data_IF_943932181648
#
_entry.id   IF_943932181648
#
_cell.length_a   1.000
_cell.length_b   1.000
_cell.length_c   1.000
_cell.angle_alpha   90.00
_cell.angle_beta   90.00
_cell.angle_gamma   90.00
#
_symmetry.space_group_name_H-M   'P 1'
#
loop_
_entity.id
_entity.type
_entity.pdbx_description
1 polymer ?
#
# COMPACT_ATOMS: atom_id res chain seq x y z
N UNK A 1 -49.79 19.02 2.98
CA UNK A 1 -48.77 18.28 1.90
C UNK A 1 -47.28 18.26 2.11
N UNK A 2 -47.11 16.83 3.48
CA UNK A 2 -45.53 16.88 3.77
C UNK A 2 -44.89 16.22 2.64
N UNK A 3 -44.43 16.30 2.66
CA UNK A 3 -42.84 15.23 2.07
C UNK A 3 -42.14 14.75 3.52
N UNK A 4 -42.17 13.60 3.28
CA UNK A 4 -41.18 12.98 4.52
C UNK A 4 -39.66 12.97 3.63
N UNK A 5 -38.72 12.78 3.86
CA UNK A 5 -37.49 12.91 3.45
C UNK A 5 -37.38 12.04 4.75
N UNK A 6 -36.87 10.52 4.08
CA UNK A 6 -36.59 9.28 5.00
C UNK A 6 -35.34 9.48 5.14
N UNK A 7 -35.27 10.21 6.83
CA UNK A 7 -33.38 9.62 7.80
C UNK A 7 -33.27 8.17 7.89
N UNK A 8 -33.05 7.64 6.66
CA UNK A 8 -32.06 6.05 6.79
C UNK A 8 -31.00 7.05 6.67
N UNK A 9 -30.19 6.12 8.12
CA UNK A 9 -28.32 5.93 7.99
C UNK A 9 -28.16 6.55 8.79
N UNK A 10 -28.37 7.44 10.00
CA UNK A 10 -28.16 7.94 11.36
C UNK A 10 -28.15 6.95 12.35
N UNK A 11 -28.99 5.95 12.39
CA UNK A 11 -29.41 4.57 13.58
C UNK A 11 -28.13 3.45 13.30
N UNK A 12 -27.07 3.25 13.12
CA UNK A 12 -25.98 2.29 12.49
C UNK A 12 -25.12 2.78 13.48
N UNK A 13 -24.58 3.70 14.28
CA UNK A 13 -22.87 3.92 14.79
C UNK A 13 -23.33 4.81 16.11
N UNK A 14 -24.77 4.16 16.68
CA UNK A 14 -25.02 4.80 18.70
C UNK A 14 -24.62 2.66 19.12
N UNK A 15 -24.63 1.94 18.44
CA UNK A 15 -24.44 0.67 18.84
C UNK A 15 -22.56 0.28 18.49
N UNK A 16 -22.03 0.07 19.68
CA UNK A 16 -20.56 -0.58 19.95
C UNK A 16 -19.49 0.44 20.18
N UNK A 17 -20.07 1.57 20.77
CA UNK A 17 -18.77 2.09 21.87
C UNK A 17 -18.71 1.44 22.99
N UNK A 18 -19.61 1.03 23.75
CA UNK A 18 -20.41 0.35 24.75
C UNK A 18 -20.04 -1.20 25.19
N UNK A 19 -19.87 -2.25 24.03
CA UNK A 19 -19.45 -3.30 23.92
C UNK A 19 -18.29 -3.70 23.39
N UNK A 20 -17.41 -3.12 23.84
CA UNK A 20 -15.86 -3.00 23.65
C UNK A 20 -15.12 -3.13 24.85
N UNK A 21 -14.18 -4.75 25.09
CA UNK A 21 -13.90 -5.39 26.09
C UNK A 21 -12.64 -4.49 26.56
N UNK A 22 -12.87 -4.72 28.17
CA UNK A 22 -11.79 -4.64 28.99
C UNK A 22 -10.62 -4.72 28.45
N UNK A 23 -10.36 -5.97 27.73
CA UNK A 23 -8.81 -6.14 27.31
C UNK A 23 -8.48 -5.23 26.50
N UNK A 24 -9.24 -4.93 25.62
CA UNK A 24 -8.51 -3.88 24.72
C UNK A 24 -8.02 -2.90 25.42
N UNK A 25 -9.07 -2.27 26.34
CA UNK A 25 -8.35 -0.72 26.57
C UNK A 25 -6.79 -1.35 27.63
N UNK A 26 -6.64 -2.51 27.69
CA UNK A 26 -6.16 -2.78 28.68
C UNK A 26 -4.46 -2.86 27.98
N UNK A 27 -4.26 -2.92 26.50
CA UNK A 27 -3.48 -2.96 25.22
C UNK A 27 -2.42 -2.23 25.73
N UNK A 28 -0.96 -2.70 25.50
CA UNK A 28 -0.16 -1.90 25.27
C UNK A 28 0.60 -1.33 24.43
N UNK A 29 1.55 -0.47 24.53
CA UNK A 29 2.13 0.32 23.06
C UNK A 29 2.29 -1.01 21.94
N UNK A 30 3.09 -1.96 22.74
CA UNK A 30 3.74 -2.86 21.92
C UNK A 30 2.31 -3.86 20.95
N UNK A 31 1.56 -3.34 21.98
CA UNK A 31 -0.18 -4.46 21.32
C UNK A 31 -0.31 -3.69 19.85
N UNK A 32 -0.62 -2.08 20.15
CA UNK A 32 -0.93 -1.76 19.09
C UNK A 32 0.42 -1.28 17.84
N UNK A 33 1.66 -1.43 17.78
CA UNK A 33 2.53 -1.70 16.92
C UNK A 33 2.35 -3.14 16.52
N UNK A 34 2.29 -4.31 17.04
CA UNK A 34 1.56 -5.64 16.27
C UNK A 34 0.59 -5.29 15.04
N UNK A 35 -0.49 -4.61 16.32
CA UNK A 35 -1.78 -4.32 15.07
C UNK A 35 -1.41 -3.66 14.21
N UNK A 36 -0.76 -2.84 14.13
CA UNK A 36 -0.65 -1.46 13.07
C UNK A 36 -0.02 -2.68 12.09
N UNK A 37 1.45 -2.93 12.28
CA UNK A 37 1.70 -3.71 11.42
C UNK A 37 1.02 -4.98 10.30
N UNK A 38 0.32 -5.68 11.68
CA UNK A 38 -0.73 -6.79 10.67
C UNK A 38 -1.86 -5.81 9.70
N UNK A 39 -2.09 -5.32 10.38
CA UNK A 39 -3.25 -4.32 9.15
C UNK A 39 -2.48 -3.55 8.27
N UNK A 40 -1.41 -2.76 7.98
CA UNK A 40 -1.22 -2.28 7.22
C UNK A 40 0.12 -3.49 6.17
N UNK A 41 0.20 -4.75 6.67
CA UNK A 41 0.82 -5.55 5.88
C UNK A 41 -0.30 -6.18 5.11
N UNK A 42 -1.87 -6.48 5.90
CA UNK A 42 -3.22 -7.01 5.07
C UNK A 42 -3.20 -6.00 3.92
N UNK A 43 -2.92 -4.63 4.31
CA UNK A 43 -3.28 -3.78 3.02
C UNK A 43 -1.64 -3.18 2.22
N UNK A 44 -1.02 -4.48 2.02
CA UNK A 44 0.19 -4.86 1.40
C UNK A 44 1.13 -3.50 1.21
N UNK A 45 1.21 -3.14 2.71
CA UNK A 45 3.02 -2.34 2.97
C UNK A 45 3.70 -3.80 3.55
N UNK A 46 4.59 -3.62 3.33
CA UNK A 46 6.02 -4.44 3.67
C UNK A 46 6.59 -3.86 4.79
N UNK A 47 6.40 -4.74 6.28
CA UNK A 47 7.32 -4.65 7.17
C UNK A 47 9.23 -4.69 6.96
N UNK A 48 9.42 -3.57 7.27
CA UNK A 48 11.11 -3.47 7.21
C UNK A 48 11.71 -3.69 8.42
N UNK A 49 11.93 -4.75 9.24
CA UNK A 49 12.07 -5.57 10.57
C UNK A 49 14.02 -4.75 10.71
N UNK A 50 14.21 -4.42 8.99
CA UNK A 50 15.90 -4.53 9.40
C UNK A 50 15.98 -3.13 10.16
N UNK A 51 15.26 -2.09 9.66
CA UNK A 51 15.26 -0.46 10.12
C UNK A 51 15.30 -0.52 11.38
N UNK A 52 14.98 -1.26 12.19
CA UNK A 52 15.37 -1.31 13.76
C UNK A 52 16.61 -1.65 14.68
N UNK A 53 17.27 -2.53 13.28
CA UNK A 53 18.25 -3.16 14.13
C UNK A 53 19.44 -2.19 13.52
N UNK A 54 20.21 -1.23 14.28
CA UNK A 54 21.38 -0.47 13.07
C UNK A 54 22.43 -1.35 13.74
N UNK A 55 22.59 -3.15 13.03
CA UNK A 55 24.02 -3.24 12.96
C UNK A 55 25.28 -2.87 11.89
N UNK A 56 25.99 -2.30 12.12
CA UNK A 56 26.99 -1.82 11.20
C UNK A 56 26.51 -0.85 10.26
N UNK A 57 25.04 -0.55 10.05
CA UNK A 57 24.60 0.64 9.60
C UNK A 57 23.07 0.98 10.04
N UNK A 58 23.34 2.76 10.30
CA UNK A 58 21.99 3.48 10.68
C UNK A 58 21.25 3.01 9.99
N UNK A 59 19.91 3.55 10.80
CA UNK A 59 18.33 3.36 10.11
C UNK A 59 18.62 4.41 8.77
N UNK A 60 19.18 5.47 8.98
CA UNK A 60 19.29 6.53 7.79
C UNK A 60 19.98 6.38 6.46
N UNK A 61 21.19 5.22 6.71
CA UNK A 61 22.07 5.00 5.83
C UNK A 61 21.52 3.58 5.06
N UNK A 62 20.65 3.26 5.77
CA UNK A 62 19.94 1.70 5.11
C UNK A 62 18.85 2.16 4.03
N UNK A 63 17.97 3.33 4.80
CA UNK A 63 16.64 3.92 4.26
C UNK A 63 17.72 4.46 2.79
N UNK A 64 18.77 5.41 3.09
CA UNK A 64 19.33 6.39 2.05
C UNK A 64 19.95 5.10 1.03
N UNK A 65 20.06 4.29 1.30
CA UNK A 65 20.48 2.81 -0.25
C UNK A 65 19.33 2.57 -0.97
N UNK A 66 18.41 2.22 0.24
CA UNK A 66 17.04 1.83 -0.54
C UNK A 66 16.69 3.04 -1.10
N UNK A 67 16.76 3.59 -1.31
CA UNK A 67 15.93 4.70 -1.72
C UNK A 67 16.60 5.07 -3.54
N UNK A 68 18.04 5.12 -3.11
CA UNK A 68 18.39 5.19 -4.40
C UNK A 68 18.49 3.83 -5.58
N UNK A 69 17.94 3.05 -4.76
CA UNK A 69 17.35 1.73 -5.47
C UNK A 69 16.57 2.22 -6.19
N UNK A 70 15.27 2.57 -5.65
CA UNK A 70 14.22 2.95 -6.36
C UNK A 70 14.56 3.96 -7.03
N UNK A 71 14.50 5.17 -6.69
CA UNK A 71 15.06 6.09 -7.87
C UNK A 71 15.64 5.65 -8.79
N UNK A 72 16.80 4.56 -9.16
CA UNK A 72 17.00 4.18 -10.01
C UNK A 72 16.10 3.41 -11.04
N UNK A 73 15.44 2.49 -10.18
CA UNK A 73 13.91 1.99 -11.01
C UNK A 73 13.53 2.39 -11.84
N UNK A 74 12.82 3.82 -10.88
CA UNK A 74 11.78 4.77 -11.53
C UNK A 74 12.72 5.55 -12.73
N UNK A 75 13.48 5.84 -12.66
CA UNK A 75 14.51 6.74 -13.60
C UNK A 75 14.57 5.72 -14.71
N UNK A 76 15.11 4.69 -14.84
CA UNK A 76 15.31 3.33 -15.92
C UNK A 76 13.60 3.35 -16.80
N UNK A 77 12.45 2.97 -15.74
CA UNK A 77 11.19 3.47 -16.58
C UNK A 77 10.69 4.01 -16.96
N UNK A 78 11.11 5.53 -16.32
CA UNK A 78 10.58 6.66 -17.28
C UNK A 78 11.32 7.37 -18.03
N UNK A 79 12.07 7.12 -18.14
CA UNK A 79 13.52 7.65 -18.83
C UNK A 79 14.11 6.39 -19.92
N UNK A 80 13.13 5.28 -20.02
CA UNK A 80 13.23 4.37 -21.17
C UNK A 80 14.86 3.38 -21.28
N UNK A 81 15.45 3.74 -20.22
CA UNK A 81 16.96 3.45 -20.59
C UNK A 81 16.68 1.83 -19.86
N UNK A 82 18.17 1.30 -20.39
CA UNK A 82 19.00 0.06 -20.62
C UNK A 82 18.78 -0.58 -18.91
N UNK A 83 18.56 -1.47 -18.28
CA UNK A 83 18.74 -2.38 -16.96
C UNK A 83 19.99 -2.06 -16.10
N UNK A 84 21.05 -2.21 -17.57
CA UNK A 84 22.57 -1.60 -17.00
C UNK A 84 22.47 -0.37 -16.28
N UNK A 85 21.42 0.62 -16.62
CA UNK A 85 21.81 2.15 -16.31
C UNK A 85 22.22 2.37 -15.04
N UNK A 86 23.34 2.88 -14.12
CA UNK A 86 23.61 3.00 -12.67
C UNK A 86 23.89 4.13 -12.92
N UNK A 87 23.61 5.21 -11.22
CA UNK A 87 23.68 6.54 -11.19
C UNK A 87 25.73 6.20 -10.79
N UNK A 88 26.41 7.55 -11.18
CA UNK A 88 27.81 7.64 -10.59
C UNK A 88 27.62 7.90 -9.41
N UNK A 89 28.90 7.78 -8.33
CA UNK A 89 28.90 8.11 -6.82
C UNK A 89 28.42 9.71 -6.91
N UNK A 90 28.57 10.83 -7.67
CA UNK A 90 28.46 12.07 -7.78
C UNK A 90 27.19 11.80 -7.65
N UNK A 91 26.17 11.77 -8.28
CA UNK A 91 24.96 12.09 -9.34
C UNK A 91 24.41 10.81 -7.53
N UNK A 92 24.61 9.77 -6.91
CA UNK A 92 24.32 9.40 -6.14
C UNK A 92 24.48 10.15 -4.66
N UNK A 93 25.43 11.05 -4.76
CA UNK A 93 25.75 11.73 -3.64
C UNK A 93 24.05 13.83 -4.12
N UNK A 94 24.12 14.01 -4.96
CA UNK A 94 23.63 14.90 -5.53
C UNK A 94 22.23 14.43 -5.47
N UNK A 95 21.76 13.40 -5.71
CA UNK A 95 20.35 13.18 -5.54
C UNK A 95 19.78 12.72 -3.85
N UNK A 96 20.80 12.41 -3.20
CA UNK A 96 20.38 12.47 -1.41
C UNK A 96 20.46 13.64 -1.15
N UNK A 97 21.40 14.71 -1.77
CA UNK A 97 21.62 16.59 -1.22
C UNK A 97 20.29 16.81 -1.77
N UNK A 98 19.78 16.44 -2.76
CA UNK A 98 18.48 17.43 -3.60
C UNK A 98 17.50 16.88 -2.94
N UNK A 99 17.46 15.46 -2.26
CA UNK A 99 15.97 15.26 -1.32
C UNK A 99 16.32 15.59 0.02
N UNK A 100 17.14 16.02 0.93
CA UNK A 100 17.13 16.16 1.92
C UNK A 100 17.90 17.95 1.91
N UNK A 101 17.72 18.88 0.84
CA UNK A 101 17.76 20.20 1.23
C UNK A 101 16.42 21.15 1.41
N UNK A 102 15.60 20.48 1.06
CA UNK A 102 14.44 20.85 1.14
C UNK A 102 13.45 20.34 1.72
N UNK A 103 13.13 21.43 2.97
CA UNK A 103 11.96 20.57 4.16
C UNK A 103 10.81 20.51 3.13
N UNK A 104 9.58 19.82 3.48
CA UNK A 104 8.33 19.89 2.87
C UNK A 104 8.39 19.99 1.39
N UNK A 105 9.49 19.03 1.08
CA UNK A 105 9.73 18.96 -0.79
C UNK A 105 8.50 18.40 -1.17
N UNK A 106 7.78 18.84 -2.05
CA UNK A 106 6.80 18.44 -3.44
C UNK A 106 7.48 17.14 -3.88
N UNK A 107 7.33 16.23 -3.81
CA UNK A 107 7.27 15.03 -4.38
C UNK A 107 6.84 14.38 -5.28
N UNK A 108 5.74 15.57 -5.66
CA UNK A 108 5.43 15.11 -6.87
C UNK A 108 6.14 15.35 -8.24
N UNK A 109 7.40 16.36 -7.91
CA UNK A 109 7.98 16.97 -8.79
C UNK A 109 9.44 15.64 -8.79
N UNK A 110 9.37 15.43 -10.08
CA UNK A 110 11.33 14.88 -9.87
C UNK A 110 12.40 15.51 -9.89
N UNK A 111 13.51 14.96 -9.51
CA UNK A 111 14.50 15.21 -9.59
C UNK A 111 15.19 15.29 -11.36
N UNK A 112 15.79 16.65 -11.25
CA UNK A 112 16.10 16.16 -13.05
C UNK A 112 17.66 16.31 -12.83
N UNK A 113 18.49 15.41 -13.39
CA UNK A 113 19.65 14.96 -13.40
C UNK A 113 20.59 15.72 -14.84
N UNK A 114 21.21 16.53 -14.88
CA UNK A 114 21.81 16.89 -16.10
C UNK A 114 22.66 15.00 -16.45
N UNK A 115 22.44 15.31 -17.66
CA UNK A 115 23.45 14.00 -18.55
C UNK A 115 23.52 13.93 -20.02
N UNK A 116 23.98 15.39 -19.82
CA UNK A 116 25.44 15.74 -20.84
C UNK A 116 26.25 14.91 -21.03
N UNK A 117 26.67 14.08 -19.76
CA UNK A 117 27.54 13.11 -19.84
C UNK A 117 27.10 11.87 -20.85
N UNK A 118 26.10 11.44 -21.12
CA UNK A 118 24.86 10.59 -21.37
C UNK A 118 25.13 10.75 -22.76
N UNK A 119 25.06 11.55 -23.56
CA UNK A 119 24.74 11.99 -25.31
C UNK A 119 23.35 12.60 -25.45
N UNK A 120 22.53 12.14 -24.43
CA UNK A 120 20.75 12.31 -24.37
C UNK A 120 20.58 13.88 -24.38
N UNK A 121 19.71 14.88 -25.53
CA UNK A 121 19.41 15.79 -26.17
C UNK A 121 18.52 16.60 -24.38
N UNK A 122 18.31 16.12 -23.07
CA UNK A 122 17.12 15.97 -22.68
C UNK A 122 17.61 15.76 -21.39
N UNK A 123 17.78 16.55 -19.80
CA UNK A 123 17.73 16.17 -18.72
C UNK A 123 16.80 14.70 -18.50
N UNK A 124 17.86 13.67 -17.70
CA UNK A 124 16.50 12.85 -16.92
C UNK A 124 16.22 13.29 -15.71
N UNK A 125 14.53 12.70 -16.39
CA UNK A 125 13.79 12.91 -14.56
C UNK A 125 13.67 11.71 -14.45
N UNK A 126 13.74 12.22 -12.92
CA UNK A 126 13.60 11.32 -11.86
C UNK A 126 12.66 11.20 -10.72
N UNK A 127 11.49 10.61 -10.74
CA UNK A 127 10.80 10.86 -10.07
C UNK A 127 10.53 10.03 -8.77
N UNK A 128 10.49 10.64 -7.75
CA UNK A 128 10.50 10.05 -6.20
C UNK A 128 9.40 9.17 -5.53
N UNK A 129 8.13 9.72 -6.01
CA UNK A 129 7.13 8.99 -6.40
C UNK A 129 6.23 8.40 -7.89
N UNK A 130 5.86 7.63 -8.41
CA UNK A 130 5.36 7.82 -9.67
C UNK A 130 4.15 7.39 -9.61
N UNK A 131 3.28 8.54 -9.60
CA UNK A 131 2.09 9.04 -9.22
C UNK A 131 0.93 8.30 -10.62
N UNK A 132 1.63 8.29 -12.09
CA UNK A 132 0.75 7.63 -13.14
C UNK A 132 1.13 6.23 -12.69
N UNK A 133 2.19 5.38 -12.38
CA UNK A 133 2.02 3.94 -12.07
C UNK A 133 2.43 3.46 -10.70
N UNK A 134 1.21 3.86 -10.05
CA UNK A 134 1.42 3.47 -8.22
C UNK A 134 1.88 2.07 -8.03
N UNK A 135 2.05 0.98 -8.87
CA UNK A 135 2.22 -0.28 -8.54
C UNK A 135 3.91 -0.56 -8.62
N UNK A 136 4.31 0.54 -9.70
CA UNK A 136 5.82 0.86 -9.78
C UNK A 136 6.46 1.33 -8.47
N UNK A 137 6.09 1.77 -6.89
CA UNK A 137 6.22 2.17 -5.82
C UNK A 137 6.46 1.11 -5.34
N UNK A 138 7.09 0.91 -4.24
CA UNK A 138 7.33 0.20 -2.85
C UNK A 138 6.74 0.72 -1.66
N UNK A 139 5.77 0.41 -0.81
CA UNK A 139 5.02 1.17 0.46
C UNK A 139 5.82 -0.03 1.38
N UNK A 140 6.50 0.78 2.25
CA UNK A 140 7.27 -0.09 3.38
C UNK A 140 6.75 0.28 4.93
N UNK A 141 6.11 -0.18 5.69
CA UNK A 141 6.14 0.19 7.06
C UNK A 141 7.73 -0.20 7.68
N UNK A 142 7.73 0.73 8.67
CA UNK A 142 8.95 0.56 9.85
C UNK A 142 8.31 0.64 11.41
N UNK A 143 9.07 -0.31 12.25
CA UNK A 143 8.59 0.14 13.57
C UNK A 143 10.03 0.73 14.45
N UNK A 144 9.60 1.57 15.54
CA UNK A 144 11.20 1.38 16.48
C UNK A 144 12.56 2.26 15.65
N UNK A 145 12.42 3.21 14.64
CA UNK A 145 13.08 3.74 13.66
C UNK A 145 14.15 4.79 14.74
N UNK A 146 14.96 4.66 14.57
CA UNK A 146 15.99 5.69 14.74
C UNK A 146 16.49 6.50 13.88
N UNK A 147 15.92 8.09 14.46
CA UNK A 147 17.24 8.96 13.57
C UNK A 147 18.01 9.30 14.46
N UNK A 148 19.55 9.76 14.56
CA UNK A 148 20.44 10.27 15.56
C UNK A 148 21.16 11.56 14.54
N UNK A 149 21.06 13.07 15.23
CA UNK A 149 21.83 13.71 14.89
C UNK A 149 22.99 14.01 16.22
N UNK A 150 23.54 15.04 16.08
CA UNK A 150 24.34 15.77 16.98
C UNK A 150 23.75 15.67 18.32
N UNK A 151 22.50 16.61 17.61
CA UNK A 151 21.93 17.39 18.63
C UNK A 151 20.59 16.50 19.58
N UNK A 152 20.63 15.44 18.88
CA UNK A 152 19.06 14.83 19.63
C UNK A 152 19.11 13.00 18.83
N UNK A 153 18.50 12.62 19.84
CA UNK A 153 18.35 11.02 19.07
C UNK A 153 17.17 11.02 19.40
N UNK A 154 16.03 10.63 18.28
CA UNK A 154 14.48 10.51 18.25
C UNK A 154 14.27 8.51 17.64
N UNK A 155 13.23 8.24 18.27
CA UNK A 155 12.89 7.15 18.16
C UNK A 155 11.23 6.98 17.71
N UNK A 156 10.87 6.74 16.83
CA UNK A 156 9.80 6.78 15.84
C UNK A 156 8.67 5.32 16.21
N UNK A 157 7.74 5.06 16.76
CA UNK A 157 7.12 3.85 16.72
C UNK A 157 6.57 3.33 15.49
N UNK A 158 5.81 3.83 14.54
CA UNK A 158 5.67 3.68 13.59
C UNK A 158 6.21 4.79 12.60
N UNK A 159 6.94 4.55 11.07
CA UNK A 159 7.14 5.02 10.07
C UNK A 159 6.54 4.59 8.73
N UNK A 160 5.82 5.46 7.95
CA UNK A 160 5.48 5.02 6.37
C UNK A 160 6.37 5.44 5.63
N UNK A 161 7.39 4.77 4.27
CA UNK A 161 7.28 5.01 3.31
C UNK A 161 7.19 4.29 2.43
N UNK A 162 7.67 5.67 1.04
CA UNK A 162 6.85 5.16 0.13
C UNK A 162 8.64 5.20 -0.64
N UNK A 163 9.24 4.08 -1.20
CA UNK A 163 10.29 4.36 -1.95
C UNK A 163 11.61 4.36 -1.04
N UNK A 164 11.30 4.17 0.05
CA UNK A 164 12.22 4.64 1.17
C UNK A 164 12.37 5.92 1.36
N UNK A 165 11.52 6.55 1.60
CA UNK A 165 10.98 8.02 1.98
C UNK A 165 10.17 8.30 3.25
N UNK A 166 10.43 8.48 4.34
CA UNK A 166 9.76 8.46 5.41
C UNK A 166 8.68 9.72 4.95
N UNK A 167 7.23 8.97 4.88
CA UNK A 167 5.85 10.13 4.74
C UNK A 167 5.20 10.63 5.61
N UNK A 168 4.92 9.49 6.64
CA UNK A 168 3.87 9.47 8.26
C UNK A 168 4.91 9.31 9.21
N UNK A 169 4.56 10.07 9.91
CA UNK A 169 5.06 9.51 11.60
C UNK A 169 4.12 9.24 12.21
N UNK A 170 4.03 8.31 12.83
CA UNK A 170 3.12 7.32 14.53
C UNK A 170 3.64 7.52 15.42
N UNK A 171 3.00 8.09 16.28
CA UNK A 171 3.43 7.77 17.65
C UNK A 171 1.96 7.22 18.43
N UNK A 172 2.40 6.10 19.07
CA UNK A 172 1.41 5.88 20.21
C UNK A 172 1.65 5.56 21.21
N UNK A 173 0.27 5.46 22.00
CA UNK A 173 0.33 5.96 24.21
C UNK A 173 -0.70 4.65 23.89
N UNK A 174 -0.15 4.03 25.07
CA UNK A 174 -1.14 3.23 26.07
C UNK A 174 -2.09 3.88 26.16
N UNK A 175 -3.55 2.85 26.48
CA UNK A 175 -5.08 3.76 26.27
C UNK A 175 -4.87 4.78 27.90
N UNK A 176 -4.17 4.77 28.86
CA UNK A 176 -4.38 5.48 29.80
C UNK A 176 -3.71 6.52 29.75
N UNK A 177 -2.92 6.95 29.39
CA UNK A 177 -2.09 7.97 28.54
C UNK A 177 -2.18 9.11 27.72
N UNK A 178 -2.60 10.18 27.73
CA UNK A 178 -3.68 11.27 26.64
C UNK A 178 -2.97 10.43 25.63
N UNK A 179 -3.41 11.03 24.27
CA UNK A 179 -3.24 11.19 22.88
C UNK A 179 -2.37 13.08 22.55
N UNK A 180 -2.25 13.48 23.75
CA UNK A 180 -1.53 15.10 23.64
C UNK A 180 -0.07 14.33 23.90
N UNK A 181 -0.17 13.71 25.01
CA UNK A 181 1.93 13.48 25.44
C UNK A 181 2.47 12.67 23.61
N UNK A 182 1.63 12.15 22.62
CA UNK A 182 2.58 11.80 21.72
C UNK A 182 2.55 12.95 20.71
N UNK A 183 1.67 13.48 20.68
CA UNK A 183 1.79 14.94 20.00
C UNK A 183 2.28 15.98 20.25
N UNK A 184 2.52 16.09 21.81
CA UNK A 184 3.69 16.87 22.45
C UNK A 184 5.23 16.03 21.90
N UNK A 185 5.41 15.37 22.05
CA UNK A 185 6.45 14.21 21.43
C UNK A 185 7.24 14.53 19.69
N UNK A 186 5.55 14.19 19.20
CA UNK A 186 5.82 14.51 17.69
C UNK A 186 6.23 16.02 17.46
N UNK A 187 5.55 17.15 17.88
CA UNK A 187 6.03 18.57 17.99
C UNK A 187 7.55 18.43 17.85
N UNK A 188 7.92 18.18 19.51
CA UNK A 188 9.49 18.40 19.67
C UNK A 188 10.52 18.05 19.11
N UNK A 189 10.36 16.72 18.63
CA UNK A 189 10.79 16.03 17.56
C UNK A 189 10.95 16.94 16.32
N UNK A 190 9.88 17.56 16.04
CA UNK A 190 9.60 18.20 14.60
C UNK A 190 10.89 19.86 14.86
N UNK A 191 10.16 20.32 15.98
CA UNK A 191 10.97 21.58 16.58
C UNK A 191 12.52 21.25 16.48
N UNK A 192 13.29 20.08 17.13
CA UNK A 192 14.47 19.87 16.83
C UNK A 192 15.26 19.43 15.93
N UNK A 193 14.08 18.91 14.84
CA UNK A 193 14.76 18.71 13.57
C UNK A 193 14.57 20.32 12.79
N UNK A 194 13.60 20.91 13.10
CA UNK A 194 14.04 22.71 12.71
C UNK A 194 15.28 23.11 12.66
N UNK A 195 16.01 22.88 13.88
CA UNK A 195 16.74 23.39 14.46
C UNK A 195 18.63 22.54 14.14
N UNK A 196 18.13 21.87 13.43
CA UNK A 196 19.33 20.69 13.48
C UNK A 196 19.81 20.81 11.66
N UNK A 197 21.44 21.34 11.75
CA UNK A 197 22.43 20.55 10.26
C UNK A 197 22.90 19.97 10.50
N UNK A 198 23.58 19.60 9.50
CA UNK A 198 22.21 19.50 7.88
C UNK A 198 21.51 17.95 8.13
N UNK A 199 20.02 18.59 6.60
CA UNK A 199 18.90 17.99 6.87
C UNK A 199 19.45 16.43 6.87
N UNK A 200 18.39 15.17 7.06
CA UNK A 200 18.39 13.70 7.04
C UNK A 200 17.13 13.87 6.24
N UNK A 201 16.94 12.34 5.66
CA UNK A 201 15.73 11.99 4.82
C UNK A 201 14.56 12.37 5.56
N UNK A 202 14.77 12.18 6.50
CA UNK A 202 13.49 11.85 7.91
C UNK A 202 12.46 13.38 7.83
N UNK A 203 12.99 14.75 7.22
CA UNK A 203 12.98 16.31 6.79
C UNK A 203 11.80 15.83 5.60
N UNK A 204 11.64 14.24 4.88
CA UNK A 204 10.15 13.97 3.92
C UNK A 204 9.23 13.45 4.73
N UNK A 205 8.83 13.84 6.20
CA UNK A 205 7.32 13.67 6.83
C UNK A 205 6.60 14.63 6.27
N UNK A 206 5.16 14.33 6.08
CA UNK A 206 4.56 14.89 5.79
C UNK A 206 3.17 15.12 7.01
N UNK A 207 3.27 13.90 7.31
CA UNK A 207 1.50 14.04 8.42
C UNK A 207 2.21 13.17 9.17
N UNK A 208 1.86 13.92 10.19
CA UNK A 208 1.95 13.10 11.75
C UNK A 208 0.76 12.97 12.94
N UNK A 209 0.91 11.37 13.01
CA UNK A 209 0.07 11.07 13.80
C UNK A 209 -0.36 10.75 15.36
N UNK A 210 -0.49 11.30 15.97
CA UNK A 210 -0.75 10.59 17.18
C UNK A 210 -1.78 10.06 17.78
N UNK A 211 -1.57 8.74 18.46
CA UNK A 211 -2.97 8.34 19.19
C UNK A 211 -2.44 7.35 19.87
N UNK A 212 -3.90 7.58 21.42
CA UNK A 212 -3.83 6.12 21.84
C UNK A 212 -5.38 5.47 21.72
N UNK A 213 -5.87 4.51 22.51
CA UNK A 213 -6.70 4.06 22.56
C UNK A 213 -8.14 4.48 22.03
N UNK A 214 -8.54 5.57 22.22
CA UNK A 214 -10.14 6.89 22.60
C UNK A 214 -9.60 7.44 21.02
N UNK A 215 -8.50 8.32 20.63
CA UNK A 215 -8.53 9.60 19.99
C UNK A 215 -7.15 9.21 19.68
N UNK A 216 -7.29 10.38 18.51
CA UNK A 216 -5.95 10.50 17.70
C UNK A 216 -5.91 11.55 16.65
N UNK A 217 -4.72 11.84 16.53
CA UNK A 217 -4.61 13.52 16.27
C UNK A 217 -3.96 13.15 14.99
N UNK A 218 -4.14 13.74 13.29
CA UNK A 218 -3.52 13.92 12.03
C UNK A 218 -3.71 14.95 11.67
N UNK A 219 -2.42 15.41 12.03
CA UNK A 219 -1.85 16.84 11.64
C UNK A 219 -1.08 16.72 10.23
N UNK A 220 -0.73 18.09 9.47
CA UNK A 220 0.25 18.26 7.88
C UNK A 220 1.16 18.93 9.38
N UNK A 221 2.32 19.07 8.76
CA UNK A 221 3.75 19.27 9.23
C UNK A 221 3.69 21.01 9.90
N UNK A 222 2.84 21.69 8.99
CA UNK A 222 2.81 23.32 9.55
C UNK A 222 1.53 23.38 10.46
N UNK A 223 0.76 22.40 10.31
CA UNK A 223 -0.70 22.19 11.34
C UNK A 223 -0.07 21.87 13.10
N UNK A 224 0.61 20.84 13.24
CA UNK A 224 1.79 20.39 13.84
C UNK A 224 2.19 21.50 14.46
N UNK A 225 3.13 22.09 13.87
CA UNK A 225 4.29 23.49 14.31
C UNK A 225 2.87 24.62 15.13
N UNK A 226 2.07 24.87 14.82
CA UNK A 226 1.27 25.32 15.18
C UNK A 226 0.05 25.07 16.13
N UNK A 227 0.33 23.96 16.48
CA UNK A 227 -0.63 23.92 17.56
C UNK A 227 -0.89 24.13 18.72
N UNK A 228 -1.74 24.71 19.30
CA UNK A 228 -1.25 25.78 20.74
C UNK A 228 -2.06 24.60 21.73
N UNK A 229 -1.16 23.89 22.65
CA UNK A 229 -1.65 22.69 23.38
C UNK A 229 -2.28 23.31 24.20
N UNK A 230 -2.62 24.57 25.24
CA UNK A 230 -3.25 25.04 25.88
C UNK A 230 -4.63 25.35 25.19
N UNK A 231 -4.96 25.94 24.25
CA UNK A 231 -6.14 25.58 23.29
C UNK A 231 -7.19 24.48 23.27
N UNK A 232 -8.09 24.59 24.52
CA UNK A 232 -9.11 23.36 24.65
C UNK A 232 -9.75 22.79 22.96
N UNK A 233 -10.07 24.20 22.18
CA UNK A 233 -11.34 24.31 21.03
C UNK A 233 -10.36 23.88 20.00
N UNK A 234 -9.09 24.64 20.06
CA UNK A 234 -8.10 24.26 18.53
C UNK A 234 -8.07 22.29 18.71
N UNK A 235 -7.78 21.93 19.82
CA UNK A 235 -7.98 20.19 20.06
C UNK A 235 -8.59 19.81 19.76
N UNK A 236 -9.79 20.38 20.18
CA UNK A 236 -11.73 19.77 19.96
C UNK A 236 -11.20 19.28 17.80
N UNK A 237 -11.02 20.21 17.57
CA UNK A 237 -11.09 20.21 15.93
C UNK A 237 -10.07 19.28 15.15
N UNK A 238 -9.29 18.78 15.84
CA UNK A 238 -7.91 17.89 15.23
C UNK A 238 -8.27 16.45 16.11
N UNK A 239 -9.40 16.30 16.88
CA UNK A 239 -9.24 15.14 17.74
C UNK A 239 -10.46 14.08 16.40
N UNK A 240 -10.31 13.61 16.43
CA UNK A 240 -11.21 12.73 16.26
C UNK A 240 -11.46 11.23 16.93
N UNK A 241 -12.53 10.30 17.19
CA UNK A 241 -12.62 9.38 17.59
C UNK A 241 -12.64 8.22 17.07
N UNK A 242 -11.68 7.21 17.55
CA UNK A 242 -11.74 5.99 16.99
C UNK A 242 -13.07 5.15 17.35
N UNK A 243 -13.91 5.34 15.77
CA UNK A 243 -15.07 4.34 15.52
C UNK A 243 -14.52 3.41 15.04
N UNK A 244 -13.71 3.82 14.06
CA UNK A 244 -12.71 2.41 13.65
C UNK A 244 -11.10 2.63 12.43
N UNK A 245 -10.34 2.35 12.89
CA UNK A 245 -8.84 2.88 12.45
C UNK A 245 -8.64 2.53 11.17
N UNK A 246 -9.64 2.09 10.19
CA UNK A 246 -8.79 2.33 8.94
C UNK A 246 -9.67 3.00 8.04
N UNK A 247 -10.88 2.94 8.89
CA UNK A 247 -12.05 4.43 7.63
C UNK A 247 -11.02 6.09 8.46
N UNK A 248 -10.89 5.83 9.51
CA UNK A 248 -9.99 7.07 9.72
C UNK A 248 -8.88 7.34 8.98
N UNK A 249 -7.33 6.40 8.79
CA UNK A 249 -6.81 5.98 8.28
C UNK A 249 -6.99 6.95 6.51
N UNK A 250 -7.58 6.15 5.87
CA UNK A 250 -8.24 6.46 4.70
C UNK A 250 -8.53 7.89 4.50
N UNK A 251 -9.44 8.67 5.33
CA UNK A 251 -9.74 9.52 5.32
C UNK A 251 -8.56 10.65 5.60
N UNK A 252 -7.48 10.56 6.22
CA UNK A 252 -6.48 11.16 7.11
C UNK A 252 -5.41 11.25 5.86
N UNK A 253 -5.08 9.96 5.14
CA UNK A 253 -4.57 9.95 4.14
C UNK A 253 -4.94 11.50 3.02
N UNK A 254 -6.27 11.19 2.84
CA UNK A 254 -6.80 12.11 2.00
C UNK A 254 -6.09 13.61 2.58
N UNK A 255 -5.53 14.14 3.99
CA UNK A 255 -4.85 15.28 4.06
C UNK A 255 -3.72 15.55 3.12
N UNK A 256 -2.72 14.46 3.08
CA UNK A 256 -1.44 14.57 2.20
C UNK A 256 -2.29 14.83 0.89
N UNK A 257 -1.37 15.82 0.28
CA UNK A 257 -2.12 15.43 -1.39
C UNK A 257 -1.39 14.62 -1.82
N UNK A 258 -0.28 13.92 -1.61
CA UNK A 258 0.56 12.54 -2.61
C UNK A 258 -0.19 11.20 -1.85
N UNK A 259 -0.65 10.98 -0.34
CA UNK A 259 -1.29 10.13 -0.27
C UNK A 259 -2.87 10.20 -0.62
N UNK A 260 -3.00 11.34 -0.74
CA UNK A 260 -4.73 11.34 -1.45
C UNK A 260 -4.75 10.65 -2.76
N UNK A 261 -3.51 11.28 -3.64
CA UNK A 261 -3.06 10.70 -5.11
C UNK A 261 -3.02 8.91 -5.37
N UNK A 262 -2.59 8.85 -4.21
CA UNK A 262 -1.91 7.45 -4.67
C UNK A 262 -3.15 6.29 -3.60
N UNK A 263 -4.32 6.98 -3.07
CA UNK A 263 -5.68 6.39 -2.17
C UNK A 263 -6.54 7.13 -3.33
N UNK A 264 -6.97 7.61 -4.22
CA UNK A 264 -7.86 8.18 -4.51
C UNK A 264 -8.95 7.29 -5.10
N UNK A 265 -9.97 7.27 -4.93
CA UNK A 265 -11.32 6.80 -4.66
C UNK A 265 -11.74 5.99 -5.91
N UNK A 266 -11.32 6.04 -6.98
CA UNK A 266 -11.46 5.42 -7.99
C UNK A 266 -10.60 4.16 -8.56
N UNK A 267 -9.76 4.15 -7.65
CA UNK A 267 -8.79 2.33 -8.22
C UNK A 267 -9.62 1.24 -7.87
N UNK A 268 -11.03 1.58 -8.36
CA UNK A 268 -11.60 -0.23 -7.97
C UNK A 268 -10.50 -1.33 -8.23
N UNK A 269 -9.59 -1.14 -9.12
CA UNK A 269 -8.65 -2.47 -9.06
C UNK A 269 -7.93 -2.21 -7.76
N UNK A 270 -7.56 -1.35 -6.87
CA UNK A 270 -6.89 -1.69 -5.68
C UNK A 270 -7.93 -2.34 -4.64
N UNK A 271 -9.08 -1.93 -4.75
CA UNK A 271 -10.37 -2.26 -3.44
C UNK A 271 -10.32 -3.81 -4.22
N UNK A 272 -10.83 -3.90 -5.45
CA UNK A 272 -10.85 -5.78 -6.11
C UNK A 272 -9.98 -6.57 -5.78
N UNK A 273 -8.66 -6.01 -6.06
CA UNK A 273 -7.28 -6.59 -5.45
C UNK A 273 -7.39 -7.11 -3.95
N UNK A 274 -7.30 -6.07 -2.99
CA UNK A 274 -7.33 -5.99 -1.66
C UNK A 274 -8.46 -7.22 -1.35
N UNK A 275 -9.79 -6.87 -1.41
CA UNK A 275 -10.76 -7.46 -1.22
C UNK A 275 -10.90 -9.02 -1.48
N UNK A 276 -10.60 -8.92 -3.12
CA UNK A 276 -10.30 -11.16 -3.34
C UNK A 276 -9.49 -11.41 -3.37
N UNK A 277 -8.00 -11.42 -2.82
CA UNK A 277 -7.06 -12.25 -2.29
C UNK A 277 -7.33 -12.16 -1.11
N UNK A 278 -7.89 -11.60 -0.09
CA UNK A 278 -8.12 -12.19 0.93
C UNK A 278 -9.88 -12.79 1.33
N UNK A 279 -10.47 -12.70 0.53
CA UNK A 279 -11.47 -12.87 1.05
C UNK A 279 -12.08 -14.23 0.05
N UNK A 280 -11.15 -14.75 -1.05
CA UNK A 280 -11.79 -16.04 -1.06
C UNK A 280 -11.25 -17.63 -0.21
N UNK A 281 -10.65 -17.26 0.50
CA UNK A 281 -10.94 -18.22 1.56
C UNK A 281 -12.02 -17.73 2.12
N UNK A 282 -12.78 -16.84 2.80
CA UNK A 282 -13.36 -16.20 4.01
C UNK A 282 -14.99 -16.45 2.94
N UNK A 283 -14.73 -16.42 1.93
CA UNK A 283 -16.69 -15.99 1.21
C UNK A 283 -16.92 -17.88 0.77
N UNK A 284 -15.56 -18.63 0.61
CA UNK A 284 -16.25 -20.04 0.92
C UNK A 284 -16.14 -20.85 2.02
N UNK A 285 -16.11 -19.89 3.37
CA UNK A 285 -16.32 -20.53 4.55
C UNK A 285 -17.98 -19.62 5.09
N UNK A 286 -18.32 -18.58 4.55
CA UNK A 286 -19.12 -17.93 4.56
C UNK A 286 -20.74 -18.58 3.90
N UNK A 287 -20.15 -19.32 2.87
CA UNK A 287 -21.64 -19.91 2.07
C UNK A 287 -21.88 -20.54 2.82
N UNK A 288 -21.70 -21.75 3.63
CA UNK A 288 -22.18 -22.76 4.36
C UNK A 288 -22.65 -22.41 5.98
N UNK A 289 -23.80 -21.69 6.15
CA UNK A 289 -24.34 -21.14 7.34
C UNK A 289 -25.32 -20.83 6.70
N UNK A 290 -26.00 -21.51 6.30
CA UNK A 290 -27.89 -21.36 6.24
C UNK A 290 -27.85 -23.00 6.05
N UNK A 291 -27.31 -24.19 6.65
CA UNK A 291 -28.10 -25.01 7.27
C UNK A 291 -27.85 -25.78 8.82
N UNK A 292 -28.96 -26.00 9.22
CA UNK A 292 -29.17 -26.67 10.36
C UNK A 292 -28.14 -27.18 10.90
N UNK A 293 -27.75 -26.93 12.50
CA UNK A 293 -26.95 -26.65 13.96
C UNK A 293 -26.70 -28.54 13.73
N UNK A 294 -27.79 -29.53 13.24
CA UNK A 294 -27.97 -30.69 13.91
C UNK A 294 -27.09 -31.42 12.82
N UNK A 295 -27.25 -31.21 11.72
CA UNK A 295 -26.11 -31.97 10.50
C UNK A 295 -24.61 -32.01 10.87
N UNK A 296 -24.22 -31.04 11.33
CA UNK A 296 -22.67 -30.66 11.69
C UNK A 296 -22.26 -31.84 12.52
N UNK A 297 -22.81 -32.57 13.53
CA UNK A 297 -22.37 -33.55 14.06
C UNK A 297 -21.87 -34.89 13.48
N UNK A 298 -22.93 -34.89 12.89
CA UNK A 298 -22.92 -36.21 11.96
C UNK A 298 -21.55 -36.38 11.28
N UNK A 299 -21.58 -35.12 10.16
CA UNK A 299 -20.83 -35.01 9.42
C UNK A 299 -19.16 -35.08 10.07
N UNK A 300 -18.92 -34.54 10.93
CA UNK A 300 -17.58 -34.26 11.98
C UNK A 300 -17.19 -35.45 12.08
N UNK A 301 -17.86 -36.53 12.63
CA UNK A 301 -17.70 -37.96 12.85
C UNK A 301 -17.52 -38.79 11.77
N UNK A 302 -17.80 -38.30 10.60
CA UNK A 302 -17.97 -38.99 9.41
C UNK A 302 -17.07 -38.54 8.84
N UNK A 303 -16.83 -37.40 8.54
CA UNK A 303 -15.12 -36.42 8.22
C UNK A 303 -13.85 -37.41 8.91
N UNK A 304 -14.45 -37.93 9.95
CA UNK A 304 -13.11 -38.12 10.99
C UNK A 304 -12.54 -39.57 10.36
N UNK A 305 -13.14 -40.43 10.31
CA UNK A 305 -13.45 -41.86 9.68
C UNK A 305 -13.06 -41.92 8.20
N UNK A 306 -13.55 -40.72 7.13
CA UNK A 306 -12.99 -40.64 6.23
C UNK A 306 -11.83 -40.46 6.25
N UNK A 307 -11.12 -39.46 6.74
CA UNK A 307 -9.63 -39.15 7.06
C UNK A 307 -8.72 -40.21 7.53
N UNK A 308 -9.15 -41.18 8.06
CA UNK A 308 -8.63 -42.33 8.70
C UNK A 308 -8.29 -43.01 7.01
N UNK A 309 -9.11 -43.50 6.51
CA UNK A 309 -9.11 -44.12 5.12
C UNK A 309 -8.24 -43.44 4.18
N UNK A 310 -8.21 -42.14 4.07
CA UNK A 310 -7.08 -42.04 2.93
C UNK A 310 -5.83 -41.85 3.19
N UNK A 311 -4.99 -42.34 4.54
CA UNK A 311 -3.50 -42.38 4.88
C UNK A 311 -3.26 -44.23 4.10
N UNK A 312 -3.93 -44.48 3.91
CA UNK A 312 -3.65 -45.82 3.22
C UNK A 312 -3.25 -45.77 2.19
N UNK A 313 -1.96 -46.34 1.84
CA UNK A 313 -0.82 -46.40 1.08
C UNK A 313 -1.66 -46.39 -0.58
N UNK A 314 -2.51 -47.44 -1.01
CA UNK A 314 -3.06 -47.39 -1.82
C UNK A 314 -3.94 -47.34 -2.55
N UNK A 315 -4.61 -45.82 -1.79
CA UNK A 315 -5.04 -44.97 -2.13
C UNK A 315 -4.72 -43.79 -3.09
N UNK A 316 -3.59 -43.59 -2.47
CA UNK A 316 -2.50 -42.25 -3.09
C UNK A 316 -2.37 -42.39 -4.89
N UNK A 317 -2.33 -43.74 -5.22
CA UNK A 317 -1.79 -43.92 -6.40
C UNK A 317 -2.91 -43.55 -7.57
N UNK A 318 -3.96 -43.86 -7.19
CA UNK A 318 -5.29 -43.73 -7.86
C UNK A 318 -5.70 -42.11 -8.34
N UNK A 319 -5.71 -41.57 -7.05
CA UNK A 319 -5.89 -40.12 -6.97
C UNK A 319 -4.91 -39.46 -7.96
N UNK A 320 -3.50 -39.63 -7.50
CA UNK A 320 -2.66 -39.42 -9.35
C UNK A 320 -2.58 -39.39 -10.11
N UNK A 321 -3.45 -40.36 -10.83
CA UNK A 321 -3.84 -40.64 -12.08
C UNK A 321 -4.95 -39.73 -12.85
N UNK A 322 -6.17 -40.26 -11.09
CA UNK A 322 -6.72 -39.04 -11.89
C UNK A 322 -6.77 -37.48 -12.14
N UNK A 323 -5.48 -36.65 -11.08
CA UNK A 323 -4.98 -35.44 -11.37
C UNK A 323 -4.59 -35.15 -12.77
N UNK A 324 -3.49 -36.09 -13.37
CA UNK A 324 -2.89 -36.36 -14.29
C UNK A 324 -3.81 -36.15 -15.37
N UNK A 325 -5.20 -37.02 -15.25
CA UNK A 325 -5.58 -37.15 -16.88
C UNK A 325 -6.63 -35.90 -16.87
N UNK A 326 -6.96 -35.37 -15.73
CA UNK A 326 -7.40 -33.75 -15.85
C UNK A 326 -6.59 -32.73 -15.89
N UNK A 327 -4.85 -32.62 -15.62
CA UNK A 327 -4.51 -31.93 -16.24
C UNK A 327 -4.04 -31.82 -17.49
N UNK A 328 -4.01 -32.81 -17.96
CA UNK A 328 -3.93 -33.48 -19.67
C UNK A 328 -5.34 -33.15 -20.57
N UNK A 329 -6.63 -33.02 -20.19
CA UNK A 329 -7.70 -32.80 -20.53
C UNK A 329 -7.78 -31.11 -20.66
N UNK A 330 -7.29 -30.56 -19.14
CA UNK A 330 -7.37 -28.78 -19.07
C UNK A 330 -6.04 -28.47 -20.40
N UNK A 331 -5.28 -29.04 -20.89
CA UNK A 331 -4.03 -28.46 -21.61
C UNK A 331 -4.58 -28.97 -23.06
N UNK A 332 -5.58 -30.00 -23.39
CA UNK A 332 -6.17 -30.30 -24.64
C UNK A 332 -7.26 -29.21 -25.35
N UNK A 333 -7.57 -29.15 -23.93
CA UNK A 333 -8.83 -28.14 -24.14
C UNK A 333 -7.93 -26.57 -24.68
N UNK A 334 -6.99 -26.13 -24.10
CA UNK A 334 -6.17 -25.15 -23.78
C UNK A 334 -5.98 -24.52 -25.51
N UNK A 335 -4.98 -25.86 -25.86
CA UNK A 335 -5.07 -26.03 -27.18
C UNK A 335 -5.85 -25.79 -28.22
N UNK A 336 -6.92 -26.52 -28.05
CA UNK A 336 -8.43 -26.81 -29.00
C UNK A 336 -8.64 -25.35 -29.23
N UNK A 337 -8.45 -24.27 -28.14
CA UNK A 337 -9.32 -22.61 -27.86
C UNK A 337 -7.84 -21.87 -29.00
N UNK A 338 -7.10 -22.34 -28.57
CA UNK A 338 -5.50 -21.62 -29.59
C UNK A 338 -5.51 -21.77 -31.03
N UNK A 339 -6.13 -23.23 -31.37
CA UNK A 339 -6.19 -23.94 -32.77
C UNK A 339 -7.54 -22.82 -32.94
N UNK A 340 -8.64 -22.59 -32.75
CA UNK A 340 -10.15 -22.21 -32.88
C UNK A 340 -9.59 -20.81 -33.07
N UNK A 341 -8.97 -19.81 -32.21
CA UNK A 341 -8.96 -18.16 -32.14
C UNK A 341 -7.81 -18.33 -33.55
N UNK A 342 -7.44 -19.14 -33.91
CA UNK A 342 -6.23 -18.76 -35.09
C UNK A 342 -7.05 -19.17 -36.62
N UNK A 343 -7.66 -19.95 -36.43
CA UNK A 343 -8.47 -19.82 -37.54
C UNK A 343 -9.79 -18.76 -37.78
N UNK A 344 -10.22 -18.30 -36.59
CA UNK A 344 -11.19 -17.13 -36.34
C UNK A 344 -10.33 -16.07 -37.02
N UNK A 345 -8.94 -15.91 -36.98
CA UNK A 345 -8.16 -14.85 -37.64
C UNK A 345 -7.73 -14.95 -39.12
N UNK A 346 -7.85 -16.15 -39.55
CA UNK A 346 -7.79 -16.58 -40.80
C UNK A 346 -9.24 -16.09 -41.68
N UNK A 347 -10.26 -16.36 -41.16
CA UNK A 347 -11.58 -15.75 -41.94
C UNK A 347 -11.64 -14.55 -42.06
N UNK A 348 -10.96 -13.66 -40.87
CA UNK A 348 -11.17 -12.11 -40.93
C UNK A 348 -10.18 -11.75 -42.15
N UNK A 349 -9.06 -12.18 -42.05
CA UNK A 349 -8.07 -12.28 -43.33
C UNK A 349 -8.55 -12.56 -44.68
N UNK A 350 -8.85 -13.63 -45.08
CA UNK A 350 -9.55 -13.93 -46.28
C UNK A 350 -10.52 -13.18 -46.32
N UNK A 351 -11.64 -12.78 -45.47
CA UNK A 351 -12.31 -11.46 -45.83
C UNK A 351 -11.98 -10.44 -46.30
N UNK A 352 -11.04 -9.89 -45.59
CA UNK A 352 -10.40 -8.74 -45.92
C UNK A 352 -9.88 -8.53 -47.55
N UNK A 353 -8.86 -9.67 -47.43
CA UNK A 353 -8.74 -10.03 -49.38
C UNK A 353 -9.96 -10.16 -49.87
N UNK A 354 -11.11 -10.85 -49.75
CA UNK A 354 -11.60 -10.64 -50.94
C UNK A 354 -12.68 -9.49 -50.78
N UNK A 355 -12.28 -8.64 -50.16
CA UNK A 355 -13.49 -7.65 -49.89
C UNK A 355 -12.11 -6.38 -51.19
N UNK A 356 -11.38 -6.86 -50.79
CA UNK A 356 -10.33 -6.34 -51.56
C UNK A 356 -9.79 -6.21 -52.99
N UNK A 357 -10.35 -7.64 -53.55
CA UNK A 357 -9.90 -8.06 -54.85
C UNK A 357 -11.24 -7.73 -55.78
N UNK A 358 -12.10 -7.81 -54.78
CA UNK A 358 -14.03 -7.21 -55.51
C UNK A 358 -13.91 -5.75 -55.47
N UNK A 359 -13.23 -4.62 -54.36
CA UNK A 359 -13.13 -3.36 -54.92
C UNK A 359 -12.24 -3.24 -55.63
N UNK A 360 -10.98 -3.38 -55.93
CA UNK A 360 -10.01 -3.16 -56.85
C UNK A 360 -10.14 -3.92 -58.35
N UNK A 361 -10.98 -5.17 -58.23
CA UNK A 361 -11.51 -5.93 -59.63
C UNK A 361 -12.58 -4.95 -60.07
N UNK A 362 -13.39 -4.55 -59.46
CA UNK A 362 -14.43 -3.91 -60.37
C UNK A 362 -14.43 -2.48 -60.75
N UNK A 363 -13.40 -1.83 -60.21
CA UNK A 363 -12.57 -0.68 -60.88
C UNK A 363 -12.16 -0.51 -62.25
N UNK A 364 -11.84 -1.60 -61.95
CA UNK A 364 -10.87 -1.75 -63.78
C UNK A 364 -11.66 -2.46 -65.10
N UNK A 365 -13.12 -2.64 -64.46
CA UNK A 365 -14.08 -3.38 -65.57
C UNK A 365 -15.20 -2.23 -65.94
N UNK A 366 -15.37 -1.09 -64.65
CA UNK A 366 -15.73 0.28 -65.04
C UNK A 366 -15.32 1.20 -65.81
N UNK A 367 -14.33 0.86 -66.39
CA UNK A 367 -13.43 1.82 -67.25
C UNK A 367 -13.02 1.30 -68.68
N UNK A 368 -14.13 1.01 -69.12
CA UNK A 368 -13.45 0.97 -70.19
C UNK A 368 -14.90 0.75 -71.24
#
# INVERSE_FOLDING_TARGET
>A
MGRSQGSETFWREKETVNSRTKSERQRSEADWEKWFIRRLGEIGWVFRSDLKNEKGQTSEERLSSCLLKQLRRLCIKHNNLSDSFEFTKKEKIYLLQELNSVRDRDLSKPIELDISRYRTAKPLKIPLIDLENIDNNRFWLASQVKERKREFTHVYDLVLLINGIPLVCIELKKATISANEALEQLRNYEEDRLRCKPLSIFNNFQLFIALNFQRFYCLKRKELLKVNMEDKKAREHNYIYLVWLDEQIRELFKRSWVLKQIFREESISQKQRYYTSVAQPVRALKRTRTYSIDKTREINLSASETFRHLEDPSVKTKVQVHTILVALFLLAVFLLINFLSRWAWWTVVFGFLFTLVTFFGWRKWVGK
#
